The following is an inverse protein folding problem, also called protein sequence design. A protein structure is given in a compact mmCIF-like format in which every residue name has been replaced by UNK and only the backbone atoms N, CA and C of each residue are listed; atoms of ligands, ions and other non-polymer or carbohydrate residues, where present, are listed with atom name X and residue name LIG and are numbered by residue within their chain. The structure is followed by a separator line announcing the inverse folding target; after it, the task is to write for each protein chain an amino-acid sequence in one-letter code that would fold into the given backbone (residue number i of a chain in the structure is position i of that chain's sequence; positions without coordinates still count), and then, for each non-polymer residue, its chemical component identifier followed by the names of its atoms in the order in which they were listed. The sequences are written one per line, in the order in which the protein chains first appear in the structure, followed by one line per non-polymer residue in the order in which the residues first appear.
data_IF_560510646818
#
_entry.id   IF_560510646818
#
_cell.length_a   1.000
_cell.length_b   1.000
_cell.length_c   1.000
_cell.angle_alpha   90.00
_cell.angle_beta   90.00
_cell.angle_gamma   90.00
#
_symmetry.space_group_name_H-M   'P 1'
#
loop_
_entity.id
_entity.type
_entity.pdbx_description
1 polymer ?
#
# COMPACT_ATOMS: atom_id res chain seq x y z
N UNK A 1 30.57 33.73 -33.78
CA UNK A 1 30.06 33.01 -32.78
C UNK A 1 29.85 31.97 -32.57
N UNK A 2 30.50 30.65 -32.95
CA UNK A 2 30.03 29.32 -33.33
C UNK A 2 28.74 29.05 -32.80
N UNK A 3 27.72 28.77 -33.76
CA UNK A 3 26.43 28.03 -33.56
C UNK A 3 27.09 26.50 -33.53
N UNK A 4 26.44 26.16 -32.46
CA UNK A 4 26.28 24.50 -31.61
C UNK A 4 25.59 23.87 -32.88
N UNK A 5 25.97 23.11 -33.72
CA UNK A 5 24.69 22.16 -34.78
C UNK A 5 24.00 21.45 -33.59
N UNK A 6 22.92 20.86 -34.07
CA UNK A 6 22.07 20.24 -33.70
C UNK A 6 22.59 18.48 -33.31
N UNK A 7 23.68 17.83 -34.08
CA UNK A 7 24.54 16.98 -33.95
C UNK A 7 25.17 17.14 -32.16
N UNK A 8 25.67 18.22 -32.58
CA UNK A 8 26.56 18.55 -31.35
C UNK A 8 26.17 18.43 -29.83
N UNK A 9 24.89 18.98 -30.39
CA UNK A 9 23.48 18.72 -28.71
C UNK A 9 23.34 17.62 -28.22
N UNK A 10 22.64 16.39 -29.78
CA UNK A 10 23.15 14.95 -29.17
C UNK A 10 24.10 14.70 -28.74
N UNK A 11 24.98 14.80 -29.04
CA UNK A 11 26.60 14.31 -28.68
C UNK A 11 26.51 14.57 -27.27
N UNK A 12 26.49 15.68 -26.87
CA UNK A 12 26.21 16.38 -25.23
C UNK A 12 25.42 15.51 -24.49
N UNK A 13 24.14 15.73 -24.83
CA UNK A 13 22.80 14.77 -24.41
C UNK A 13 23.41 13.51 -23.77
N UNK A 14 23.87 12.68 -24.79
CA UNK A 14 24.25 11.03 -24.74
C UNK A 14 25.57 10.76 -23.77
N UNK A 15 26.14 12.05 -23.77
CA UNK A 15 27.66 12.10 -22.48
C UNK A 15 27.09 12.23 -21.28
N UNK A 16 26.09 13.64 -21.11
CA UNK A 16 25.37 13.49 -20.05
C UNK A 16 24.36 12.66 -19.02
N UNK A 17 24.35 11.83 -20.32
CA UNK A 17 23.16 10.56 -19.82
C UNK A 17 24.12 9.35 -19.74
N UNK A 18 25.53 9.42 -20.48
CA UNK A 18 26.21 8.43 -19.79
C UNK A 18 27.31 8.57 -18.02
N UNK A 19 27.26 9.52 -18.40
CA UNK A 19 27.92 10.24 -16.79
C UNK A 19 27.36 9.41 -15.83
N UNK A 20 25.75 10.42 -15.82
CA UNK A 20 24.37 9.76 -14.82
C UNK A 20 24.59 8.54 -14.71
N UNK A 21 24.21 7.70 -16.04
CA UNK A 21 24.30 6.07 -15.91
C UNK A 21 25.62 5.66 -14.74
N UNK A 22 26.82 6.25 -15.18
CA UNK A 22 28.30 6.00 -14.08
C UNK A 22 28.18 6.19 -12.73
N UNK A 23 27.21 6.91 -12.57
CA UNK A 23 27.63 7.59 -11.07
C UNK A 23 26.36 6.45 -10.07
N UNK A 24 25.90 5.83 -10.69
CA UNK A 24 24.89 4.82 -9.58
C UNK A 24 25.16 3.58 -9.49
N UNK A 25 26.55 2.91 -9.42
CA UNK A 25 27.16 1.56 -8.66
C UNK A 25 27.75 2.02 -7.51
N UNK A 26 25.91 2.75 -6.56
CA UNK A 26 27.05 2.52 -4.82
C UNK A 26 27.23 1.11 -4.84
N UNK A 27 28.31 0.55 -4.29
CA UNK A 27 28.65 -0.56 -3.62
C UNK A 27 27.42 -0.43 -2.64
N UNK A 28 26.66 -1.33 -2.88
CA UNK A 28 26.09 -1.83 -1.78
C UNK A 28 26.78 -2.61 -1.00
N UNK A 29 27.35 -2.37 -0.15
CA UNK A 29 27.79 -3.40 1.50
C UNK A 29 27.15 -3.97 1.53
N UNK A 30 27.22 -5.37 2.02
CA UNK A 30 26.33 -6.43 2.46
C UNK A 30 25.87 -5.83 3.73
N UNK A 31 24.96 -6.41 4.34
CA UNK A 31 24.83 -6.13 5.72
C UNK A 31 26.28 -6.09 6.48
N UNK A 32 26.42 -5.30 8.17
CA UNK A 32 26.97 -5.66 9.07
C UNK A 32 27.40 -7.12 9.20
N UNK A 33 28.57 -7.57 9.79
CA UNK A 33 28.36 -9.02 10.24
C UNK A 33 28.05 -8.78 11.36
N UNK A 34 27.74 -8.14 11.78
CA UNK A 34 27.10 -7.88 13.23
C UNK A 34 25.13 -7.55 12.85
N UNK A 35 25.02 -7.47 11.62
CA UNK A 35 23.82 -7.35 11.37
C UNK A 35 23.04 -8.45 10.36
N UNK A 36 23.02 -9.71 10.95
CA UNK A 36 21.95 -10.81 10.42
C UNK A 36 22.94 -11.96 10.44
N UNK A 37 22.33 -12.58 11.73
CA UNK A 37 22.40 -13.94 12.35
C UNK A 37 20.61 -13.74 13.29
N UNK A 38 20.08 -13.15 12.98
CA UNK A 38 19.01 -13.25 14.54
C UNK A 38 18.31 -14.61 14.16
N UNK A 39 18.43 -15.19 14.45
CA UNK A 39 17.77 -16.60 15.37
C UNK A 39 16.81 -15.31 16.43
N UNK A 40 15.43 -15.61 15.04
CA UNK A 40 14.81 -14.60 15.70
C UNK A 40 13.79 -15.16 16.73
N UNK A 41 14.66 -14.83 18.25
CA UNK A 41 13.66 -15.60 19.50
C UNK A 41 12.87 -14.62 19.57
N UNK A 42 11.36 -15.09 19.36
CA UNK A 42 10.70 -14.09 19.57
C UNK A 42 10.32 -14.36 21.09
N UNK A 43 10.03 -12.81 21.38
CA UNK A 43 10.11 -12.03 22.76
C UNK A 43 9.27 -12.68 23.65
N UNK A 44 8.28 -13.61 22.70
CA UNK A 44 7.15 -14.08 23.49
C UNK A 44 6.82 -15.49 23.41
N UNK A 45 6.05 -16.57 24.35
CA UNK A 45 5.87 -17.43 24.20
C UNK A 45 5.29 -18.28 23.58
N UNK A 46 5.28 -19.33 23.28
CA UNK A 46 4.41 -20.28 22.02
C UNK A 46 3.01 -20.43 22.45
N UNK A 47 2.38 -20.12 23.51
CA UNK A 47 1.60 -20.25 24.38
C UNK A 47 0.82 -18.68 24.23
N UNK A 48 1.69 -18.27 24.87
CA UNK A 48 1.03 -16.78 24.86
C UNK A 48 0.74 -15.95 23.58
N UNK A 49 1.51 -16.19 22.28
CA UNK A 49 1.19 -15.99 20.88
C UNK A 49 -0.20 -16.55 20.72
N UNK A 50 -0.53 -17.95 20.98
CA UNK A 50 -1.56 -18.30 20.53
C UNK A 50 -2.80 -17.77 21.18
N UNK A 51 -2.64 -17.42 22.69
CA UNK A 51 -3.72 -16.14 23.70
C UNK A 51 -3.98 -15.14 23.03
N UNK A 52 -2.57 -14.35 22.35
CA UNK A 52 -2.82 -12.95 21.75
C UNK A 52 -3.72 -13.47 20.34
N UNK A 53 -3.16 -14.24 19.61
CA UNK A 53 -3.99 -14.45 18.17
C UNK A 53 -5.22 -14.85 18.35
N UNK A 54 -5.84 -15.39 19.35
CA UNK A 54 -7.09 -15.76 19.46
C UNK A 54 -7.68 -14.59 19.93
N UNK A 55 -7.21 -14.11 21.23
CA UNK A 55 -8.00 -12.73 21.42
C UNK A 55 -7.93 -11.71 20.44
N UNK A 56 -7.34 -11.74 19.45
CA UNK A 56 -7.08 -10.65 18.32
C UNK A 56 -8.07 -11.21 17.44
N UNK A 57 -8.30 -12.39 17.12
CA UNK A 57 -9.46 -13.05 16.06
C UNK A 57 -10.89 -12.88 16.58
N UNK A 58 -11.20 -12.67 17.94
CA UNK A 58 -11.82 -12.46 18.60
C UNK A 58 -12.58 -11.23 18.38
N UNK A 59 -11.58 -10.19 18.71
CA UNK A 59 -12.19 -8.84 18.12
C UNK A 59 -11.99 -8.41 17.18
N UNK A 60 -11.40 -9.04 15.98
CA UNK A 60 -11.94 -8.82 14.94
C UNK A 60 -13.48 -9.03 14.22
N UNK A 61 -14.31 -9.86 14.64
CA UNK A 61 -15.41 -10.25 14.49
C UNK A 61 -16.14 -9.67 15.12
N UNK A 62 -15.95 -8.63 16.12
CA UNK A 62 -16.94 -7.72 17.00
C UNK A 62 -17.54 -6.32 15.79
N UNK A 63 -18.69 -5.52 15.91
CA UNK A 63 -18.43 -4.74 15.57
C UNK A 63 -18.55 -4.10 14.13
N UNK A 64 -18.90 -5.47 13.80
CA UNK A 64 -19.31 -5.32 11.84
C UNK A 64 -20.02 -3.97 11.71
N UNK A 65 -21.09 -3.82 11.80
CA UNK A 65 -22.05 -3.45 11.56
C UNK A 65 -21.70 -1.68 12.15
N UNK A 66 -21.29 -1.48 13.10
CA UNK A 66 -20.61 -0.23 13.80
C UNK A 66 -19.22 0.42 13.27
N UNK A 67 -18.58 -0.19 12.94
CA UNK A 67 -17.28 -0.08 12.39
C UNK A 67 -18.00 0.22 10.61
N UNK A 68 -18.61 0.10 10.03
CA UNK A 68 -19.42 0.96 8.36
C UNK A 68 -19.70 1.67 8.94
N UNK A 69 -20.66 2.60 9.68
CA UNK A 69 -21.30 3.67 9.76
C UNK A 69 -20.07 4.45 10.33
N UNK A 70 -19.19 3.98 11.35
CA UNK A 70 -18.34 4.84 11.33
C UNK A 70 -16.84 5.50 10.49
N UNK A 71 -17.15 4.62 9.42
CA UNK A 71 -15.82 4.52 8.64
C UNK A 71 -16.63 5.23 7.31
N UNK A 72 -17.61 5.92 7.11
CA UNK A 72 -18.21 6.22 5.90
C UNK A 72 -17.07 7.27 5.37
N UNK A 73 -16.61 8.30 6.14
CA UNK A 73 -15.50 9.40 5.46
C UNK A 73 -14.40 8.37 5.30
N UNK A 74 -14.39 7.46 5.09
CA UNK A 74 -13.11 6.41 4.45
C UNK A 74 -11.79 6.79 4.55
N UNK A 75 -10.97 7.97 3.84
CA UNK A 75 -9.87 8.36 4.19
C UNK A 75 -9.70 9.19 5.29
N UNK A 76 -10.95 9.85 5.25
CA UNK A 76 -10.69 10.93 6.25
C UNK A 76 -10.81 10.08 7.76
N UNK A 77 -10.95 9.23 7.70
CA UNK A 77 -11.25 8.52 9.28
C UNK A 77 -9.74 7.39 10.03
N UNK A 78 -9.59 8.44 10.70
CA UNK A 78 -8.73 6.95 11.57
C UNK A 78 -8.93 6.21 11.52
N UNK A 79 -9.81 5.60 12.54
CA UNK A 79 -10.97 4.61 12.36
C UNK A 79 -10.79 3.86 11.03
N UNK A 80 -11.24 4.04 10.00
CA UNK A 80 -11.28 3.43 8.85
C UNK A 80 -9.54 2.58 8.18
N UNK A 81 -8.63 3.83 8.48
CA UNK A 81 -7.05 3.67 8.25
C UNK A 81 -6.19 2.19 9.50
N UNK A 82 -7.39 2.38 10.59
CA UNK A 82 -6.66 1.42 11.75
C UNK A 82 -7.48 0.23 11.44
N UNK A 83 -9.13 0.28 10.95
CA UNK A 83 -9.66 -0.99 10.84
C UNK A 83 -8.94 -1.83 9.46
N UNK A 84 -8.36 -0.92 8.45
CA UNK A 84 -7.84 -1.30 7.24
C UNK A 84 -5.76 -2.09 7.34
N UNK A 85 -5.39 -1.66 8.42
CA UNK A 85 -4.33 -2.44 8.55
C UNK A 85 -4.49 -3.76 9.45
N UNK A 86 -5.61 -3.94 10.03
CA UNK A 86 -5.95 -5.11 10.81
C UNK A 86 -6.36 -6.38 10.04
N UNK A 87 -6.55 -5.92 8.37
CA UNK A 87 -7.27 -6.67 7.61
C UNK A 87 -7.07 -6.68 6.43
N UNK A 88 -7.24 -7.44 5.69
CA UNK A 88 -6.82 -8.00 3.80
C UNK A 88 -7.67 -7.33 3.31
N UNK A 89 -7.45 -5.99 2.44
CA UNK A 89 -8.55 -5.50 1.83
C UNK A 89 -8.67 -5.66 0.01
N UNK A 90 -9.81 -6.07 -0.13
CA UNK A 90 -10.00 -5.81 -1.93
C UNK A 90 -8.23 -5.39 -2.22
N UNK A 91 -8.13 -4.10 -2.84
CA UNK A 91 -7.13 -3.77 -2.95
C UNK A 91 -5.78 -4.38 -3.16
N UNK A 92 -5.90 -5.25 -1.99
CA UNK A 92 -4.31 -5.81 -1.69
C UNK A 92 -4.33 -7.22 -2.05
N UNK A 93 -5.98 -7.87 -1.88
CA UNK A 93 -6.34 -9.10 -2.60
C UNK A 93 -5.76 -9.39 -3.64
N UNK A 94 -6.09 -9.38 -4.89
CA UNK A 94 -5.56 -9.61 -6.04
C UNK A 94 -4.10 -10.09 -6.37
N UNK A 95 -3.16 -9.19 -5.47
CA UNK A 95 -1.76 -9.57 -5.16
C UNK A 95 -1.50 -11.16 -4.31
N UNK A 96 -2.11 -11.11 -3.22
CA UNK A 96 -2.04 -12.45 -2.44
C UNK A 96 -2.41 -13.32 -3.34
N UNK A 97 -3.52 -13.73 -3.91
CA UNK A 97 -3.75 -14.79 -4.50
C UNK A 97 -2.96 -14.92 -5.72
N UNK A 98 -2.08 -14.05 -6.27
CA UNK A 98 -0.90 -14.13 -7.28
C UNK A 98 0.18 -14.69 -6.66
N UNK A 99 0.80 -14.75 -5.63
CA UNK A 99 1.77 -15.34 -4.89
C UNK A 99 2.02 -16.24 -5.30
N UNK A 100 3.65 -16.49 -6.01
CA UNK A 100 4.52 -17.87 -6.34
C UNK A 100 4.36 -18.11 -5.21
N UNK A 101 4.58 -19.86 -4.71
CA UNK A 101 5.29 -20.80 -3.88
C UNK A 101 6.72 -20.11 -3.25
N UNK A 102 7.82 -19.68 -4.32
CA UNK A 102 8.81 -19.11 -3.98
C UNK A 102 8.58 -17.88 -3.76
N UNK A 103 7.84 -16.97 -3.62
CA UNK A 103 7.46 -15.54 -3.20
C UNK A 103 7.74 -15.42 -1.82
N UNK A 104 8.79 -14.50 -1.26
CA UNK A 104 8.66 -14.65 0.09
C UNK A 104 7.18 -13.84 0.49
N UNK A 105 6.55 -14.51 1.65
CA UNK A 105 6.04 -13.80 2.37
C UNK A 105 6.00 -12.80 3.35
N UNK A 106 6.87 -12.99 3.90
CA UNK A 106 7.57 -11.60 5.00
C UNK A 106 7.46 -10.37 3.82
N UNK A 107 8.04 -10.20 3.01
CA UNK A 107 8.06 -9.15 1.56
C UNK A 107 6.54 -8.61 1.60
N UNK A 108 5.53 -9.75 2.13
CA UNK A 108 4.77 -9.26 1.18
C UNK A 108 3.53 -7.78 2.74
N UNK A 109 4.32 -9.01 3.69
CA UNK A 109 3.56 -8.65 5.16
C UNK A 109 4.05 -7.10 5.29
N UNK A 110 5.33 -7.31 5.15
CA UNK A 110 5.97 -5.57 5.19
C UNK A 110 5.34 -4.90 4.54
N UNK A 111 4.74 -4.71 3.48
CA UNK A 111 4.07 -3.89 2.17
C UNK A 111 2.91 -3.71 2.58
N UNK A 112 2.18 -4.68 3.14
CA UNK A 112 0.91 -4.53 4.21
C UNK A 112 0.81 -3.75 5.21
N UNK A 113 1.98 -3.93 5.97
CA UNK A 113 1.78 -3.15 7.41
C UNK A 113 2.32 -1.86 7.05
N UNK A 114 2.73 -1.91 6.49
CA UNK A 114 4.19 -0.39 6.57
C UNK A 114 4.03 0.47 5.18
N UNK A 115 3.07 -0.20 4.03
CA UNK A 115 3.15 0.77 2.66
C UNK A 115 3.06 2.35 3.59
N UNK A 116 3.83 2.99 3.05
CA UNK A 116 3.67 4.56 2.46
C UNK A 116 3.47 5.14 1.29
N UNK A 117 2.50 4.54 0.54
CA UNK A 117 1.51 5.07 -0.11
C UNK A 117 1.49 6.69 -0.03
N UNK A 118 1.68 7.73 -0.30
CA UNK A 118 1.13 9.35 -0.67
C UNK A 118 0.15 9.78 -1.54
N UNK A 119 -0.32 8.06 -2.25
CA UNK A 119 -1.06 8.87 -3.98
C UNK A 119 -0.11 9.22 -4.62
N UNK A 120 -1.04 9.28 -5.72
CA UNK A 120 0.11 10.04 -6.79
C UNK A 120 -1.13 10.62 -7.71
N UNK A 121 -0.83 11.76 -8.75
CA UNK A 121 -1.55 12.78 -9.60
C UNK A 121 -2.95 12.53 -9.40
N UNK A 122 -3.06 10.94 -10.16
CA UNK A 122 -4.48 10.18 -10.65
C UNK A 122 -4.63 9.45 -9.31
N UNK A 123 -4.74 9.25 -8.31
CA UNK A 123 -5.35 9.00 -7.34
C UNK A 123 -5.63 10.04 -6.78
N UNK A 124 -5.05 11.37 -7.01
CA UNK A 124 -6.01 12.51 -6.35
C UNK A 124 -6.83 13.16 -7.06
N UNK A 125 -6.86 12.93 -8.25
CA UNK A 125 -7.86 13.27 -9.07
C UNK A 125 -9.35 12.31 -8.76
N UNK A 126 -8.47 11.26 -8.45
CA UNK A 126 -9.83 10.46 -8.22
C UNK A 126 -10.44 10.57 -7.56
N UNK A 127 -9.62 10.73 -6.19
CA UNK A 127 -10.47 10.92 -4.39
C UNK A 127 -11.43 12.79 -4.86
N UNK A 128 -10.61 13.49 -5.35
CA UNK A 128 -11.01 14.89 -5.84
C UNK A 128 -12.74 14.93 -6.61
N UNK A 129 -12.68 13.67 -7.88
CA UNK A 129 -13.64 13.85 -8.64
C UNK A 129 -14.71 12.90 -8.26
N UNK A 130 -14.36 11.96 -7.42
CA UNK A 130 -15.02 10.92 -6.50
C UNK A 130 -16.94 11.40 -6.77
N UNK A 131 -16.89 12.69 -5.93
CA UNK A 131 -18.46 13.18 -5.46
C UNK A 131 -18.78 13.30 -6.87
N UNK A 132 -18.37 13.79 -7.66
CA UNK A 132 -18.92 14.66 -8.86
C UNK A 132 -19.47 13.12 -9.78
N UNK A 133 -18.63 12.17 -9.81
CA UNK A 133 -18.74 10.82 -10.16
C UNK A 133 -19.92 10.27 -9.63
N UNK A 134 -20.19 10.05 -8.83
CA UNK A 134 -21.35 9.32 -7.94
C UNK A 134 -22.22 10.05 -8.46
N UNK A 135 -22.44 11.66 -8.53
CA UNK A 135 -23.60 12.45 -8.44
C UNK A 135 -24.13 12.18 -10.06
N UNK A 136 -23.11 12.17 -11.24
CA UNK A 136 -23.70 11.77 -12.11
C UNK A 136 -23.94 10.49 -12.93
N UNK A 137 -23.57 9.37 -12.14
CA UNK A 137 -23.89 8.00 -12.01
C UNK A 137 -25.51 7.65 -11.95
N UNK A 138 -25.59 8.43 -10.14
CA UNK A 138 -26.94 8.52 -9.67
C UNK A 138 -28.11 9.08 -11.29
N UNK A 139 -27.37 10.37 -11.52
CA UNK A 139 -28.66 11.02 -12.64
C UNK A 139 -29.01 10.33 -13.73
N UNK A 140 -27.83 9.23 -14.58
CA UNK A 140 -27.89 8.72 -15.43
C UNK A 140 -28.74 7.68 -15.38
N UNK A 141 -28.74 7.18 -14.27
CA UNK A 141 -29.34 5.34 -13.82
C UNK A 141 -30.93 5.86 -13.00
N UNK A 142 -31.02 7.42 -12.60
CA UNK A 142 -32.02 7.52 -12.05
C UNK A 142 -31.97 6.89 -10.74
N UNK A 143 -30.94 6.70 -9.82
CA UNK A 143 -31.08 5.49 -8.79
C UNK A 143 -30.20 6.64 -7.81
N UNK A 144 -30.27 6.73 -6.40
CA UNK A 144 -29.45 7.56 -4.80
C UNK A 144 -28.30 6.40 -4.88
N UNK A 145 -27.25 6.85 -4.76
CA UNK A 145 -25.90 6.38 -4.17
C UNK A 145 -25.48 7.07 -3.03
N UNK A 146 -25.52 6.03 -2.06
CA UNK A 146 -24.97 6.53 -0.84
C UNK A 146 -23.69 6.22 -0.96
N UNK A 147 -23.07 7.04 0.20
CA UNK A 147 -21.87 6.71 0.92
C UNK A 147 -21.50 5.37 1.90
N UNK A 148 -20.73 4.20 1.57
CA UNK A 148 -20.36 3.51 2.46
C UNK A 148 -19.19 3.40 2.95
N UNK A 149 -19.01 2.83 4.37
CA UNK A 149 -17.95 2.33 4.80
C UNK A 149 -16.96 1.49 4.65
N UNK A 150 -16.30 0.64 5.71
CA UNK A 150 -16.18 -0.74 5.42
C UNK A 150 -16.57 -1.92 6.07
N UNK A 151 -17.24 -2.28 4.61
CA UNK A 151 -17.54 -4.01 4.96
C UNK A 151 -16.66 -4.84 5.38
N UNK A 152 -17.20 -5.38 6.40
CA UNK A 152 -16.44 -6.93 6.74
C UNK A 152 -16.69 -8.00 6.49
N UNK A 153 -16.60 -9.39 6.10
CA UNK A 153 -17.05 -10.17 5.55
C UNK A 153 -17.39 -10.98 6.97
N UNK A 154 -18.76 -11.45 7.55
CA UNK A 154 -18.42 -12.44 8.27
C UNK A 154 -18.17 -14.23 8.14
N UNK A 155 -17.54 -14.50 8.80
CA UNK A 155 -16.78 -15.57 8.20
C UNK A 155 -17.69 -17.06 8.28
#
# INVERSE_FOLDING_TARGET
MRTISPEDVKLLARNVYNILQKKNKQKISGPDLDYGRQNIVMDIDDAEFENHKKTFLETLGADINKIEIETRNQNDSIKWQSERLKRLTASSFGRICKLRKNTSRANVVKLLLYSNFKGNDATRYGHEMEKTAREDIGNKLNIAIDECGLFISPD
#
